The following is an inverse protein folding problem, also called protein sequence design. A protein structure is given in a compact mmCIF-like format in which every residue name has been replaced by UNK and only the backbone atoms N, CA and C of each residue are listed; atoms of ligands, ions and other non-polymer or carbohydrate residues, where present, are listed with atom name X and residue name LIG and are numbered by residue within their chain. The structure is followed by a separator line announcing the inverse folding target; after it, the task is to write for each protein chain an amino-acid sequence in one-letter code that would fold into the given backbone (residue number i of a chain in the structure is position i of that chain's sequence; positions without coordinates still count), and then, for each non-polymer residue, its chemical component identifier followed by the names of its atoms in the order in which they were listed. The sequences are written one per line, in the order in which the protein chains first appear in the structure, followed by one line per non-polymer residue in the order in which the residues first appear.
data_IF_021453847745
#
_entry.id   IF_021453847745
#
_cell.length_a   1.000
_cell.length_b   1.000
_cell.length_c   1.000
_cell.angle_alpha   90.00
_cell.angle_beta   90.00
_cell.angle_gamma   90.00
#
_symmetry.space_group_name_H-M   'P 1'
#
loop_
_entity.id
_entity.type
_entity.pdbx_description
1 polymer ?
#
# COMPACT_ATOMS: atom_id res chain seq x y z
N UNK A 1 -51.34 45.45 -33.21
CA UNK A 1 -49.82 44.96 -33.56
C UNK A 1 -49.37 44.44 -32.63
N UNK A 2 -49.85 42.92 -32.46
CA UNK A 2 -49.15 41.90 -31.45
C UNK A 2 -47.95 41.41 -32.28
N UNK A 3 -46.34 41.81 -32.14
CA UNK A 3 -45.09 41.03 -32.28
C UNK A 3 -45.57 39.44 -31.29
N UNK A 4 -45.39 38.51 -32.40
CA UNK A 4 -45.32 37.02 -32.37
C UNK A 4 -43.69 36.82 -31.74
N UNK A 5 -43.71 36.37 -30.57
CA UNK A 5 -42.29 36.48 -29.83
C UNK A 5 -41.86 34.94 -30.61
N UNK A 6 -40.73 34.53 -31.51
CA UNK A 6 -40.55 33.19 -31.83
C UNK A 6 -39.11 32.27 -30.80
N UNK A 7 -39.76 31.29 -30.07
CA UNK A 7 -39.86 31.14 -29.11
C UNK A 7 -38.15 29.80 -29.68
N UNK A 8 -37.07 30.80 -29.54
CA UNK A 8 -35.95 30.12 -30.67
C UNK A 8 -35.39 28.67 -29.92
N UNK A 9 -35.31 27.57 -30.07
CA UNK A 9 -35.12 25.90 -30.34
C UNK A 9 -34.01 25.70 -30.04
N UNK A 10 -33.39 26.32 -28.99
CA UNK A 10 -31.96 26.53 -28.04
C UNK A 10 -31.81 25.41 -26.99
N UNK A 11 -32.72 24.25 -27.28
CA UNK A 11 -32.49 22.79 -25.95
C UNK A 11 -32.53 21.88 -26.72
N UNK A 12 -31.80 21.66 -28.02
CA UNK A 12 -31.79 19.83 -28.59
C UNK A 12 -30.13 19.90 -28.44
N UNK A 13 -29.10 20.87 -28.81
CA UNK A 13 -27.85 20.96 -28.50
C UNK A 13 -26.43 20.54 -27.96
N UNK A 14 -27.14 20.35 -26.70
CA UNK A 14 -26.40 20.51 -25.39
C UNK A 14 -26.97 19.10 -24.93
N UNK A 15 -27.43 18.38 -25.31
CA UNK A 15 -27.74 16.75 -24.33
C UNK A 15 -26.79 15.79 -25.11
N UNK A 16 -26.06 16.11 -26.20
CA UNK A 16 -25.66 15.13 -27.20
C UNK A 16 -23.60 14.85 -27.12
N UNK A 17 -23.45 15.49 -25.95
CA UNK A 17 -21.81 15.71 -25.40
C UNK A 17 -21.59 15.02 -24.27
N UNK A 18 -22.40 14.10 -23.15
CA UNK A 18 -21.94 13.78 -22.22
C UNK A 18 -21.47 12.25 -22.04
N UNK A 19 -21.41 11.75 -23.16
CA UNK A 19 -21.20 9.83 -22.70
C UNK A 19 -19.91 9.70 -23.01
N UNK A 20 -19.06 10.46 -22.16
CA UNK A 20 -17.58 10.50 -21.24
C UNK A 20 -18.07 8.59 -21.17
N UNK A 21 -17.38 7.83 -22.35
CA UNK A 21 -17.02 6.30 -22.40
C UNK A 21 -15.40 6.48 -21.23
N UNK A 22 -15.89 6.34 -20.55
CA UNK A 22 -15.36 5.57 -19.00
C UNK A 22 -14.63 4.63 -19.81
N UNK A 23 -13.41 4.44 -20.01
CA UNK A 23 -12.69 3.37 -20.93
C UNK A 23 -12.35 2.90 -19.62
N UNK A 24 -12.98 1.76 -19.03
CA UNK A 24 -12.44 0.78 -18.24
C UNK A 24 -11.23 0.03 -18.75
N UNK A 25 -9.97 1.13 -18.38
CA UNK A 25 -8.30 0.31 -18.70
C UNK A 25 -8.61 -0.93 -17.91
N UNK A 26 -8.40 -1.99 -18.97
CA UNK A 26 -8.16 -2.99 -18.54
C UNK A 26 -6.57 -2.99 -17.98
N UNK A 27 -6.55 -3.33 -16.66
CA UNK A 27 -5.33 -3.35 -15.70
C UNK A 27 -5.11 -5.01 -16.30
N UNK A 28 -3.86 -4.47 -17.08
CA UNK A 28 -3.28 -6.35 -17.47
C UNK A 28 -2.73 -6.03 -15.84
N UNK A 29 -3.34 -7.32 -15.72
CA UNK A 29 -2.16 -7.75 -14.19
C UNK A 29 -1.03 -8.38 -15.13
N UNK A 30 -0.14 -7.42 -14.70
CA UNK A 30 1.48 -7.82 -14.71
C UNK A 30 1.91 -8.09 -13.09
N UNK A 31 2.34 -9.37 -13.25
CA UNK A 31 3.40 -10.08 -12.62
C UNK A 31 4.44 -9.37 -12.33
N UNK A 32 5.14 -9.15 -10.91
CA UNK A 32 6.51 -8.69 -10.95
C UNK A 32 6.88 -9.84 -10.38
N UNK A 33 8.00 -9.44 -10.26
CA UNK A 33 9.22 -10.01 -10.02
C UNK A 33 10.37 -9.30 -8.77
N UNK A 34 10.27 -10.36 -7.36
CA UNK A 34 11.54 -9.83 -6.46
C UNK A 34 11.65 -10.70 -5.98
N UNK A 35 12.73 -10.35 -4.98
CA UNK A 35 13.74 -11.30 -3.95
C UNK A 35 13.60 -10.65 -2.68
N UNK A 36 13.40 -11.69 -2.03
CA UNK A 36 12.75 -11.74 -0.19
C UNK A 36 13.58 -12.56 0.55
N UNK A 37 14.54 -11.84 1.38
CA UNK A 37 16.02 -12.65 1.80
C UNK A 37 16.92 -13.08 0.62
N UNK A 38 16.59 -13.64 -0.23
CA UNK A 38 17.11 -14.03 -1.52
C UNK A 38 15.94 -15.27 -1.97
N UNK A 39 14.89 -15.20 -1.36
CA UNK A 39 13.53 -16.34 -2.13
C UNK A 39 13.20 -15.25 -3.38
N UNK A 40 13.21 -15.85 -4.67
CA UNK A 40 12.17 -15.36 -5.21
C UNK A 40 10.64 -15.44 -5.76
N UNK A 41 10.23 -13.99 -5.76
CA UNK A 41 9.08 -14.42 -5.38
C UNK A 41 8.04 -13.51 -6.40
N UNK A 42 6.98 -14.20 -7.68
CA UNK A 42 6.60 -13.23 -8.38
C UNK A 42 4.71 -12.96 -7.71
N UNK A 43 4.88 -11.61 -7.98
CA UNK A 43 3.54 -11.26 -7.42
C UNK A 43 2.93 -10.18 -8.16
N UNK A 44 1.48 -10.02 -8.04
CA UNK A 44 1.11 -8.91 -9.02
C UNK A 44 1.07 -7.52 -8.57
N UNK A 45 1.23 -6.91 -9.47
CA UNK A 45 1.89 -5.23 -9.73
C UNK A 45 0.81 -4.95 -8.65
N UNK A 46 1.25 -4.08 -8.01
CA UNK A 46 0.19 -3.09 -7.02
C UNK A 46 -0.12 -3.54 -5.57
N UNK A 47 0.51 -5.03 -5.43
CA UNK A 47 0.98 -5.61 -3.46
C UNK A 47 1.67 -5.33 -3.09
N UNK A 48 2.08 -4.89 -1.54
CA UNK A 48 2.39 -4.60 -0.98
C UNK A 48 3.29 -5.34 -0.72
N UNK A 49 4.72 -5.12 0.12
CA UNK A 49 6.06 -6.04 0.44
C UNK A 49 5.60 -6.94 1.37
N UNK A 50 4.69 -6.73 2.25
CA UNK A 50 4.46 -7.88 3.52
C UNK A 50 3.32 -8.65 2.48
N UNK A 51 2.88 -8.61 1.50
CA UNK A 51 1.97 -9.75 0.71
C UNK A 51 3.05 -10.65 0.22
N UNK A 52 4.24 -9.69 -0.37
CA UNK A 52 5.00 -10.67 -0.79
C UNK A 52 5.86 -11.61 -0.43
N UNK A 53 5.92 -10.89 0.90
CA UNK A 53 6.93 -11.65 2.33
C UNK A 53 5.95 -12.75 2.66
N UNK A 54 4.82 -12.47 3.11
CA UNK A 54 3.34 -13.84 3.41
C UNK A 54 3.54 -14.81 2.00
N UNK A 55 3.65 -14.74 0.88
CA UNK A 55 3.59 -15.85 -0.15
C UNK A 55 5.11 -16.26 -0.18
N UNK A 56 6.14 -15.69 0.28
CA UNK A 56 7.34 -16.49 0.47
C UNK A 56 7.31 -17.43 1.59
N UNK A 57 7.11 -17.05 2.84
CA UNK A 57 6.51 -17.99 3.81
C UNK A 57 7.65 -16.92 4.69
N UNK A 58 8.22 -15.63 4.58
CA UNK A 58 8.88 -14.60 5.19
C UNK A 58 7.72 -13.96 6.06
N UNK A 59 8.08 -14.40 7.63
CA UNK A 59 7.06 -13.10 8.59
C UNK A 59 7.89 -12.35 9.11
N UNK A 60 6.93 -11.23 8.11
CA UNK A 60 7.62 -9.68 8.99
C UNK A 60 6.38 -9.17 10.17
N UNK A 61 7.14 -9.03 11.15
CA UNK A 61 6.40 -7.83 12.52
C UNK A 61 5.54 -7.15 11.92
N UNK A 62 4.15 -6.85 12.70
CA UNK A 62 3.53 -5.65 12.41
C UNK A 62 2.13 -5.90 13.31
N UNK A 63 1.57 -4.58 13.92
CA UNK A 63 0.71 -3.94 14.84
C UNK A 63 0.04 -3.29 13.46
N UNK A 64 -0.20 -2.40 13.11
CA UNK A 64 -1.08 -1.69 12.48
C UNK A 64 -1.59 -2.43 11.58
N UNK A 65 -0.80 -3.47 10.64
CA UNK A 65 -1.76 -3.90 9.10
C UNK A 65 -2.31 -5.27 9.60
N UNK A 66 -3.62 -5.17 8.69
CA UNK A 66 -4.15 -6.24 8.65
C UNK A 66 -5.05 -6.59 7.48
N UNK A 67 -4.71 -7.72 7.01
CA UNK A 67 -5.49 -8.32 5.26
C UNK A 67 -6.59 -7.37 4.97
N UNK A 68 -7.78 -7.41 6.01
CA UNK A 68 -9.29 -7.22 5.53
C UNK A 68 -9.48 -5.38 6.00
N UNK A 69 -8.20 -4.73 6.88
CA UNK A 69 -8.46 -3.42 6.94
C UNK A 69 -7.45 -2.53 6.00
N UNK A 70 -7.56 -0.70 5.61
CA UNK A 70 -7.29 0.06 5.28
C UNK A 70 -5.65 0.09 5.92
N UNK A 71 -4.52 -0.16 5.30
CA UNK A 71 -3.23 0.06 5.76
C UNK A 71 -3.19 1.74 6.59
N UNK A 72 -2.98 1.23 7.61
CA UNK A 72 -2.53 2.39 8.68
C UNK A 72 -1.38 2.68 8.53
N UNK A 73 -0.35 2.12 8.20
CA UNK A 73 1.43 2.63 7.90
C UNK A 73 1.74 3.28 9.29
N UNK A 74 1.40 3.51 10.19
CA UNK A 74 2.02 4.73 11.34
C UNK A 74 2.81 3.68 12.73
N UNK A 75 2.44 2.28 12.66
CA UNK A 75 3.24 1.66 13.78
C UNK A 75 4.85 1.49 13.41
N UNK A 76 5.26 1.48 12.24
CA UNK A 76 6.48 0.94 11.73
C UNK A 76 7.20 -0.08 11.95
N UNK A 77 6.47 -0.95 12.90
CA UNK A 77 7.15 -2.00 13.38
C UNK A 77 7.45 -3.13 11.68
N UNK A 78 6.80 -3.06 10.61
CA UNK A 78 7.29 -3.28 9.53
C UNK A 78 8.05 -2.99 8.63
N UNK A 79 8.96 -2.12 8.96
CA UNK A 79 10.16 -1.86 8.30
C UNK A 79 11.26 -2.55 8.42
N UNK A 80 11.88 -2.83 6.71
CA UNK A 80 12.64 -3.78 5.84
C UNK A 80 13.50 -2.64 5.36
N UNK A 81 14.63 -3.34 5.12
CA UNK A 81 15.76 -2.76 4.21
C UNK A 81 15.59 -3.13 2.32
N UNK A 82 15.59 -1.91 1.46
CA UNK A 82 15.80 -2.43 0.25
C UNK A 82 17.07 -2.39 -0.30
N UNK A 83 17.78 -3.51 -0.57
CA UNK A 83 18.91 -3.22 -1.31
C UNK A 83 19.10 -2.05 -2.40
N UNK A 84 20.11 -0.66 -2.79
CA UNK A 84 20.08 0.22 -3.07
C UNK A 84 19.70 1.22 -2.50
N UNK A 85 18.59 1.19 -1.60
CA UNK A 85 18.18 2.42 -0.79
C UNK A 85 18.80 2.62 0.33
N UNK A 86 18.86 3.93 0.89
CA UNK A 86 19.86 4.23 1.91
C UNK A 86 18.74 4.71 3.21
N UNK A 87 17.18 4.15 2.67
CA UNK A 87 15.68 4.56 3.73
C UNK A 87 15.57 3.31 3.91
N UNK A 88 14.95 3.06 5.08
CA UNK A 88 14.26 1.81 5.03
C UNK A 88 12.88 1.97 4.89
N UNK A 89 12.45 0.84 4.35
CA UNK A 89 10.56 1.15 3.92
C UNK A 89 9.81 0.44 4.57
N UNK A 90 8.85 0.69 4.97
CA UNK A 90 7.20 0.23 5.31
C UNK A 90 6.71 -0.76 4.71
N UNK A 91 6.82 -2.24 4.68
CA UNK A 91 6.55 -3.20 3.76
C UNK A 91 5.09 -3.58 3.70
N UNK A 92 4.40 -2.90 4.69
CA UNK A 92 2.66 -2.88 4.66
C UNK A 92 2.65 -1.73 3.27
N UNK A 93 3.24 -0.71 3.37
CA UNK A 93 2.79 0.45 2.70
C UNK A 93 3.40 0.66 1.33
N UNK A 94 4.76 0.27 1.23
CA UNK A 94 5.78 -0.02 0.20
C UNK A 94 4.66 -0.82 -1.28
N UNK A 95 4.24 -0.58 -1.84
CA UNK A 95 4.63 -1.26 -3.21
C UNK A 95 5.48 -2.38 -4.01
N UNK A 96 5.74 -3.21 -4.43
CA UNK A 96 6.55 -3.94 -4.94
C UNK A 96 6.84 -3.20 -6.30
N UNK A 97 8.13 -3.23 -6.24
CA UNK A 97 8.62 -3.32 -7.77
C UNK A 97 9.51 -4.39 -8.63
N UNK A 98 9.47 -3.97 -9.57
CA UNK A 98 10.10 -4.93 -10.72
C UNK A 98 11.61 -5.03 -9.60
N UNK A 99 12.34 -6.34 -10.28
CA UNK A 99 13.84 -6.83 -9.24
C UNK A 99 14.09 -6.13 -8.08
N UNK A 100 13.20 -5.70 -7.15
CA UNK A 100 13.67 -5.12 -6.01
C UNK A 100 13.93 -6.06 -5.45
N UNK A 101 14.96 -6.16 -4.09
CA UNK A 101 15.91 -7.32 -3.52
C UNK A 101 15.37 -6.67 -1.91
N UNK A 102 14.65 -7.42 -0.96
CA UNK A 102 13.92 -7.25 0.22
C UNK A 102 14.94 -7.60 1.04
N UNK A 103 15.71 -7.24 2.15
CA UNK A 103 15.97 -8.06 2.92
C UNK A 103 15.40 -7.70 4.64
N UNK A 104 15.07 -8.70 5.04
CA UNK A 104 13.76 -8.44 6.40
C UNK A 104 14.85 -8.68 7.50
N UNK A 105 15.94 -9.46 8.08
CA UNK A 105 16.37 -9.43 8.88
C UNK A 105 18.55 -9.01 8.95
N UNK A 106 18.07 -8.06 8.81
CA UNK A 106 20.18 -7.44 8.88
C UNK A 106 19.74 -6.91 9.99
N UNK A 107 20.93 -6.18 10.66
CA UNK A 107 21.50 -5.72 12.28
C UNK A 107 20.32 -4.39 12.02
N UNK A 108 20.73 -3.88 11.19
CA UNK A 108 19.65 -2.36 10.75
C UNK A 108 18.51 -2.84 10.76
N UNK A 109 17.63 -3.51 10.30
CA UNK A 109 16.20 -3.80 10.65
C UNK A 109 16.07 -4.25 11.97
N UNK A 110 16.97 -4.95 12.83
CA UNK A 110 16.96 -5.59 14.47
C UNK A 110 16.53 -4.50 15.24
N UNK A 111 18.04 -3.80 14.68
CA UNK A 111 17.68 -2.12 15.56
C UNK A 111 16.96 -1.04 15.49
N UNK A 112 16.50 -1.22 14.38
CA UNK A 112 15.44 -0.17 13.91
C UNK A 112 13.76 -0.83 14.94
N UNK A 113 13.67 -1.87 14.36
CA UNK A 113 12.62 -2.18 15.53
C UNK A 113 12.57 -2.41 17.09
N UNK A 114 13.94 -2.82 17.44
CA UNK A 114 14.36 -2.75 18.91
C UNK A 114 13.64 -1.70 19.33
N UNK A 115 14.37 0.02 19.03
CA UNK A 115 13.88 1.24 19.01
C UNK A 115 12.44 1.47 19.08
N UNK A 116 11.95 0.88 17.64
CA UNK A 116 10.33 1.02 17.56
C UNK A 116 9.49 0.47 19.19
N UNK A 117 9.78 -0.78 19.54
CA UNK A 117 9.60 -1.58 20.57
C UNK A 117 9.47 -0.51 22.10
N UNK A 118 10.86 0.02 22.09
CA UNK A 118 11.71 0.72 23.11
C UNK A 118 10.26 2.22 23.22
N UNK A 119 10.16 2.48 22.21
CA UNK A 119 9.25 3.92 21.94
C UNK A 119 7.87 3.73 22.37
N UNK A 120 7.49 1.93 21.74
CA UNK A 120 6.01 2.09 22.44
C UNK A 120 6.28 1.88 24.14
N UNK A 121 7.06 1.01 24.50
CA UNK A 121 7.21 0.63 25.70
C UNK A 121 7.56 2.06 27.26
N UNK A 122 7.70 3.05 26.20
CA UNK A 122 8.03 4.20 26.81
C UNK A 122 6.84 5.05 27.74
N UNK A 123 5.65 4.56 27.39
CA UNK A 123 4.60 5.06 27.94
C UNK A 123 3.39 3.95 28.07
N UNK A 124 3.61 2.75 28.29
CA UNK A 124 3.00 1.64 28.18
C UNK A 124 2.59 1.26 29.60
N UNK A 125 0.93 0.76 30.08
CA UNK A 125 0.72 0.98 31.14
C UNK A 125 1.18 -0.33 31.29
N UNK A 126 1.89 -0.87 33.05
CA UNK A 126 2.18 -1.86 33.60
C UNK A 126 0.68 -2.71 33.86
N UNK A 127 -0.47 -2.79 33.37
CA UNK A 127 -1.20 -3.40 33.34
C UNK A 127 -1.60 -4.60 33.41
N UNK A 128 -0.57 -5.69 32.82
CA UNK A 128 -0.53 -7.09 32.35
C UNK A 128 -1.70 -8.02 33.64
N UNK A 129 -1.90 -7.60 34.72
CA UNK A 129 -3.02 -8.39 35.32
C UNK A 129 -4.34 -8.19 35.38
N UNK A 130 -4.63 -6.89 34.42
CA UNK A 130 -6.11 -6.70 34.07
C UNK A 130 -6.29 -6.50 33.08
N UNK A 131 -5.22 -6.90 31.65
CA UNK A 131 -5.61 -6.91 30.38
C UNK A 131 -5.42 -8.23 29.74
N UNK A 132 -5.87 -9.74 30.76
CA UNK A 132 -5.66 -11.09 30.62
C UNK A 132 -6.57 -11.51 29.73
#
# INVERSE_FOLDING_TARGET
MLRSFNKLAISRSIAKQASRNFSKSQFVKQDVELKIDGIPVSIERGSSIIQAAEKAGVYIPRYCYHDRLNVAGNCRMCLVEIEKSPKMAAACSMPVGPGMSVITQSDKVKKVREGITEFLLSNHPLDCPVCD
#
